data_IF_995345708828
#
_entry.id   IF_995345708828
#
_cell.length_a   1.000
_cell.length_b   1.000
_cell.length_c   1.000
_cell.angle_alpha   90.00
_cell.angle_beta   90.00
_cell.angle_gamma   90.00
#
_symmetry.space_group_name_H-M   'P 1'
#
loop_
_entity.id
_entity.type
_entity.pdbx_description
1 polymer ?
#
# COMPACT_ATOMS: atom_id res chain seq x y z
N UNK A 1 -16.82 5.70 -18.35
CA UNK A 1 -16.34 5.38 -17.04
C UNK A 1 -15.28 4.84 -17.26
N UNK A 2 -14.12 4.99 -16.81
CA UNK A 2 -12.62 3.97 -16.89
C UNK A 2 -12.70 3.68 -15.25
N UNK A 3 -12.28 2.40 -15.17
CA UNK A 3 -12.11 1.33 -13.79
C UNK A 3 -10.74 1.35 -13.66
N UNK A 4 -10.27 1.64 -12.22
CA UNK A 4 -9.01 1.24 -11.31
C UNK A 4 -8.60 -0.50 -11.82
N UNK A 5 -7.33 -0.92 -12.46
CA UNK A 5 -7.00 -2.08 -12.13
C UNK A 5 -7.24 -2.63 -11.07
N UNK A 6 -7.35 -3.88 -10.80
CA UNK A 6 -7.96 -4.55 -9.19
C UNK A 6 -6.36 -4.90 -7.96
N UNK A 7 -4.84 -4.24 -8.95
CA UNK A 7 -4.02 -4.19 -7.48
C UNK A 7 -4.25 -2.58 -6.95
N UNK A 8 -4.81 -1.56 -7.41
CA UNK A 8 -5.12 0.14 -7.20
C UNK A 8 -6.67 -0.09 -6.70
N UNK A 9 -7.68 -1.38 -6.61
CA UNK A 9 -8.89 -1.34 -5.67
C UNK A 9 -8.70 -1.43 -4.73
N UNK A 10 -9.25 -0.18 -4.20
CA UNK A 10 -9.13 0.18 -2.93
C UNK A 10 -9.89 1.31 -2.07
N UNK A 11 -9.83 1.83 -1.12
CA UNK A 11 -9.94 3.40 -0.70
C UNK A 11 -9.55 4.05 0.47
N UNK A 12 -9.76 4.94 0.52
CA UNK A 12 -8.67 6.19 1.31
C UNK A 12 -7.20 6.66 0.91
N UNK A 13 -6.63 6.31 -0.23
CA UNK A 13 -5.97 6.64 -1.07
C UNK A 13 -5.05 8.05 -0.83
N UNK A 14 -3.85 7.68 -0.46
CA UNK A 14 -3.17 8.56 -0.86
C UNK A 14 -1.48 8.27 -1.34
N UNK A 15 -1.36 9.16 -1.81
CA UNK A 15 -0.43 8.94 -2.97
C UNK A 15 0.95 9.96 -2.69
N UNK A 16 2.18 9.58 -2.84
CA UNK A 16 3.50 10.22 -3.05
C UNK A 16 4.14 9.63 -4.10
N UNK A 17 4.98 10.52 -4.85
CA UNK A 17 6.46 10.14 -5.54
C UNK A 17 7.44 9.88 -4.72
N UNK A 18 8.13 8.80 -5.15
CA UNK A 18 9.19 8.17 -4.76
C UNK A 18 10.17 9.17 -5.72
N UNK A 19 11.49 9.87 -5.34
CA UNK A 19 12.83 9.90 -5.39
C UNK A 19 13.31 9.64 -6.95
N UNK A 20 12.60 8.72 -7.40
CA UNK A 20 12.95 7.84 -8.89
C UNK A 20 11.79 8.17 -9.71
N UNK A 21 10.84 8.57 -9.11
CA UNK A 21 9.95 9.09 -10.56
C UNK A 21 8.44 7.89 -10.21
N UNK A 22 8.80 6.91 -9.25
CA UNK A 22 7.80 5.87 -9.27
C UNK A 22 6.73 6.60 -8.77
N UNK A 23 5.53 5.96 -8.48
CA UNK A 23 4.31 6.29 -7.61
C UNK A 23 4.05 5.25 -6.03
N UNK A 24 3.76 5.58 -5.04
CA UNK A 24 3.73 4.84 -4.35
C UNK A 24 2.22 5.05 -3.59
N UNK A 25 0.93 4.37 -3.57
CA UNK A 25 -0.18 4.53 -2.88
C UNK A 25 -0.12 3.44 -2.63
N UNK A 26 -0.61 4.04 -0.75
CA UNK A 26 -1.46 3.53 0.46
C UNK A 26 -2.32 3.54 0.26
N UNK A 27 -3.21 3.01 0.96
CA UNK A 27 -4.66 2.66 1.04
C UNK A 27 -5.49 1.22 1.53
N UNK A 28 -6.54 1.27 1.91
CA UNK A 28 -7.34 0.28 2.64
C UNK A 28 -7.92 -0.59 1.34
N UNK A 29 -7.43 -2.08 1.31
CA UNK A 29 -8.03 -2.88 0.71
C UNK A 29 -9.28 -2.67 0.22
N UNK A 30 -10.19 -3.06 -0.52
CA UNK A 30 -11.40 -3.43 -0.77
C UNK A 30 -11.57 -4.42 -1.94
N UNK A 31 -11.05 -4.88 -2.46
CA UNK A 31 -11.23 -5.74 -3.94
C UNK A 31 -11.93 -7.18 -3.45
N UNK A 32 -12.47 -7.62 -3.70
CA UNK A 32 -13.63 -8.52 -3.41
C UNK A 32 -13.03 -10.02 -3.22
N UNK A 33 -11.98 -10.46 -4.11
CA UNK A 33 -11.15 -11.73 -4.56
C UNK A 33 -9.61 -11.43 -3.74
N UNK A 34 -9.29 -10.15 -3.12
CA UNK A 34 -8.38 -10.17 -2.69
C UNK A 34 -7.82 -11.27 -1.50
N UNK A 35 -6.54 -11.56 -1.74
CA UNK A 35 -6.00 -12.31 -0.29
C UNK A 35 -6.16 -11.29 0.87
N UNK A 36 -5.68 -10.28 0.50
CA UNK A 36 -5.56 -8.77 1.93
C UNK A 36 -7.21 -8.14 1.97
N UNK A 37 -7.91 -8.74 1.46
CA UNK A 37 -8.93 -7.77 1.14
C UNK A 37 -9.36 -7.56 3.29
N UNK A 38 -9.04 -6.23 3.51
CA UNK A 38 -9.95 -5.25 5.06
C UNK A 38 -8.16 -4.73 5.40
N UNK A 39 -7.16 -5.21 4.83
CA UNK A 39 -5.67 -4.81 5.15
C UNK A 39 -5.43 -3.16 4.37
N UNK A 40 -4.38 -3.26 5.28
CA UNK A 40 -3.44 -1.88 4.78
C UNK A 40 -2.23 -2.03 3.71
N UNK A 41 -2.40 -1.81 2.58
CA UNK A 41 -1.80 -2.34 1.60
C UNK A 41 -1.13 -0.91 1.06
N UNK A 42 0.09 -1.53 0.01
CA UNK A 42 0.50 -0.22 -1.13
C UNK A 42 0.57 -0.84 -2.43
N UNK A 43 0.47 0.01 -2.92
CA UNK A 43 0.66 -0.38 -4.78
C UNK A 43 1.34 0.53 -5.20
N UNK A 44 2.61 0.26 -6.22
CA UNK A 44 4.22 1.05 -6.56
C UNK A 44 3.60 1.06 -8.37
N UNK A 45 4.00 1.70 -8.97
CA UNK A 45 3.70 2.05 -10.00
C UNK A 45 4.12 2.99 -10.74
N UNK A 46 3.95 3.67 -12.12
CA UNK A 46 3.95 4.77 -12.59
C UNK A 46 2.86 5.42 -12.75
N UNK A 47 3.02 7.21 -13.13
CA UNK A 47 1.92 7.58 -14.31
C UNK A 47 1.29 6.89 -15.21
N UNK A 48 2.37 6.74 -16.19
CA UNK A 48 2.14 5.93 -16.99
C UNK A 48 0.96 4.77 -16.86
N UNK A 49 1.25 3.87 -16.16
CA UNK A 49 0.14 2.73 -15.33
C UNK A 49 -0.66 3.26 -15.22
N UNK A 50 -1.34 4.63 -14.35
CA UNK A 50 -2.35 5.21 -13.84
C UNK A 50 -3.22 5.52 -14.93
N UNK A 51 -2.78 6.56 -15.64
CA UNK A 51 -3.77 6.68 -17.35
C UNK A 51 -3.99 5.41 -18.33
N UNK A 52 -2.94 4.79 -18.13
CA UNK A 52 -3.94 3.22 -19.28
C UNK A 52 -3.73 2.28 -18.42
N UNK A 53 -4.19 2.65 -17.19
CA UNK A 53 -4.93 1.49 -16.38
C UNK A 53 -4.25 0.30 -16.63
N UNK A 54 -3.03 0.23 -16.26
CA UNK A 54 -1.66 -0.87 -15.98
C UNK A 54 -1.76 -1.60 -14.87
N UNK A 55 -1.35 -2.52 -14.24
CA UNK A 55 -1.35 -3.32 -13.03
C UNK A 55 -0.32 -2.86 -11.97
N UNK A 56 0.93 -2.25 -12.25
CA UNK A 56 1.71 -0.95 -11.75
C UNK A 56 2.95 -2.22 -11.75
N UNK A 57 4.02 -1.95 -11.21
CA UNK A 57 4.97 -2.86 -10.42
C UNK A 57 4.65 -3.48 -9.97
N UNK A 58 4.40 -3.33 -8.67
CA UNK A 58 3.93 -4.66 -7.80
C UNK A 58 2.64 -4.10 -6.81
N UNK A 59 2.37 -4.96 -5.95
CA UNK A 59 1.10 -4.49 -4.35
C UNK A 59 1.76 -4.97 -3.30
N UNK A 60 1.99 -4.35 -2.46
CA UNK A 60 2.10 -4.94 -0.97
C UNK A 60 1.15 -4.55 0.01
N UNK A 61 1.47 -6.25 1.06
CA UNK A 61 0.63 -5.83 1.95
C UNK A 61 1.19 -5.10 3.69
N UNK A 62 1.45 -4.05 3.43
CA UNK A 62 1.93 -3.27 4.84
C UNK A 62 1.40 -3.50 5.82
N UNK A 63 0.25 -3.38 6.34
CA UNK A 63 -0.10 -4.55 7.61
C UNK A 63 -1.00 -5.37 7.33
N UNK A 64 -0.92 -6.15 8.04
CA UNK A 64 -2.26 -6.94 8.12
C UNK A 64 -2.97 -6.54 9.37
N UNK A 65 -4.31 -6.75 9.40
CA UNK A 65 -5.58 -6.09 10.05
C UNK A 65 -6.35 -7.19 10.86
N UNK A 66 -6.16 -7.25 12.19
CA UNK A 66 -6.73 -8.49 12.82
C UNK A 66 -7.92 -8.23 13.56
N UNK A 67 -8.26 -7.00 13.17
CA UNK A 67 -9.63 -6.24 13.46
C UNK A 67 -10.37 -6.62 12.46
N UNK A 68 -11.76 -5.57 12.61
CA UNK A 68 -12.84 -5.55 11.53
C UNK A 68 -12.46 -5.82 10.77
N UNK A 69 -12.56 -6.42 9.56
CA UNK A 69 -12.04 -6.02 7.97
C UNK A 69 -12.57 -4.68 7.48
N UNK A 70 -11.27 -4.40 7.37
CA UNK A 70 -11.16 -2.99 6.64
C UNK A 70 -11.77 -1.73 7.33
N UNK A 71 -11.74 -2.10 9.29
CA UNK A 71 -11.62 -1.13 9.90
C UNK A 71 -10.00 -0.47 10.27
N UNK A 72 -9.68 -0.13 9.16
CA UNK A 72 -8.10 0.64 9.29
C UNK A 72 -7.85 1.67 7.92
N UNK A 73 -6.92 2.11 7.41
CA UNK A 73 -6.33 2.66 6.39
C UNK A 73 -6.49 4.18 5.82
N UNK A 74 -7.40 4.63 7.45
CA UNK A 74 -7.35 6.36 6.89
C UNK A 74 -5.39 6.50 7.48
N UNK A 75 -4.40 6.89 6.16
CA UNK A 75 -3.39 7.21 6.38
C UNK A 75 -2.81 8.66 6.34
N UNK A 76 -1.61 8.90 6.71
CA UNK A 76 -0.69 9.81 5.89
C UNK A 76 0.55 9.06 5.29
N UNK A 77 1.04 9.89 4.31
CA UNK A 77 2.24 9.15 3.70
C UNK A 77 3.15 10.58 2.89
N UNK A 78 4.11 9.92 3.76
CA UNK A 78 5.88 11.32 3.69
C UNK A 78 6.53 10.26 2.75
N UNK A 79 7.64 11.15 2.25
CA UNK A 79 8.83 10.73 1.99
C UNK A 79 9.94 11.45 2.68
N UNK A 80 10.70 11.02 3.27
CA UNK A 80 11.82 11.36 4.25
C UNK A 80 13.07 11.73 3.01
N UNK A 81 13.81 12.56 3.76
CA UNK A 81 14.94 13.14 2.89
C UNK A 81 16.34 12.13 2.63
N UNK A 82 16.12 10.76 3.02
CA UNK A 82 17.14 9.73 2.08
C UNK A 82 16.32 8.83 1.30
N UNK A 83 15.00 9.25 0.67
CA UNK A 83 14.05 8.23 -0.07
C UNK A 83 13.36 7.33 0.48
N UNK A 84 13.01 7.00 1.83
CA UNK A 84 12.78 6.25 2.14
C UNK A 84 11.06 6.31 2.38
N UNK A 85 10.18 5.44 2.55
CA UNK A 85 8.90 6.10 2.98
C UNK A 85 8.51 6.08 4.37
N UNK A 86 7.79 6.87 5.10
CA UNK A 86 6.78 6.55 5.89
C UNK A 86 5.48 6.50 5.99
N UNK A 87 4.66 5.56 6.25
CA UNK A 87 3.05 5.25 6.42
C UNK A 87 2.40 5.56 7.59
N UNK A 88 1.81 6.05 8.35
CA UNK A 88 1.27 6.64 9.30
C UNK A 88 -0.61 6.12 9.70
N UNK A 89 -1.13 4.71 9.83
CA UNK A 89 -2.35 4.59 9.74
C UNK A 89 -3.35 3.97 10.96
N UNK A 90 -4.35 3.97 11.44
CA UNK A 90 -4.47 2.99 12.30
C UNK A 90 -4.51 1.61 12.15
N UNK A 91 -4.56 0.75 12.76
CA UNK A 91 -4.78 -1.15 12.74
C UNK A 91 -4.87 -1.97 14.11
N UNK A 92 -5.56 -2.66 13.97
CA UNK A 92 -5.61 -3.75 15.00
C UNK A 92 -4.46 -5.12 14.39
N UNK A 93 -3.57 -4.56 15.35
CA UNK A 93 -2.09 -5.46 14.70
C UNK A 93 -1.76 -6.60 15.35
N UNK A 94 -2.65 -7.44 16.53
CA UNK A 94 -2.89 -8.86 17.13
C UNK A 94 -4.39 -8.85 17.08
N UNK A 95 -4.66 -10.24 17.43
CA UNK A 95 -6.14 -10.50 17.97
C UNK A 95 -6.52 -9.89 19.54
N UNK A 96 -7.23 -9.53 19.79
CA UNK A 96 -7.64 -9.13 20.89
C UNK A 96 -6.94 -7.71 21.70
N UNK A 97 -6.31 -7.18 20.85
CA UNK A 97 -5.48 -5.96 20.98
C UNK A 97 -6.64 -4.55 20.31
N UNK A 98 -6.76 -3.44 20.82
CA UNK A 98 -7.42 -1.78 20.43
C UNK A 98 -6.64 -1.81 19.51
N UNK A 99 -7.38 -1.05 18.67
CA UNK A 99 -6.88 -0.23 17.30
C UNK A 99 -5.51 0.88 17.86
N UNK A 100 -4.45 0.68 17.36
CA UNK A 100 -3.11 1.28 17.45
C UNK A 100 -3.35 2.11 16.08
N UNK A 101 -2.29 3.92 16.60
CA UNK A 101 -1.96 4.35 15.30
C UNK A 101 -0.52 3.57 15.18
N UNK A 102 0.02 3.19 13.90
CA UNK A 102 0.71 2.39 13.92
C UNK A 102 1.92 3.49 12.48
N UNK A 103 2.78 3.90 12.82
CA UNK A 103 4.00 3.86 11.54
C UNK A 103 4.64 3.03 10.80
N UNK A 104 4.65 2.70 10.10
CA UNK A 104 5.62 1.62 9.01
C UNK A 104 6.49 2.95 8.53
N UNK A 105 8.06 2.33 8.16
CA UNK A 105 9.47 3.21 7.37
C UNK A 105 9.49 1.53 6.53
N UNK A 106 9.55 2.18 4.84
CA UNK A 106 9.64 1.27 3.78
C UNK A 106 10.60 2.24 3.24
N UNK A 107 11.39 1.05 2.53
CA UNK A 107 12.41 1.39 1.00
C UNK A 107 12.24 0.89 -0.24
N UNK A 108 12.26 1.11 -0.80
CA UNK A 108 11.41 0.93 -2.28
C UNK A 108 12.71 -0.15 -2.99
N UNK A 109 14.03 0.27 -2.50
CA UNK A 109 15.18 -0.56 -3.34
C UNK A 109 14.91 -1.89 -2.46
N UNK A 110 14.58 -2.20 -1.33
CA UNK A 110 14.94 -3.45 -0.37
C UNK A 110 13.26 -3.98 -0.91
N UNK A 111 12.13 -3.15 -1.38
CA UNK A 111 10.96 -4.17 -1.82
C UNK A 111 10.87 -4.44 -2.94
N UNK A 112 12.07 -3.74 -4.08
CA UNK A 112 12.50 -4.08 -5.10
C UNK A 112 13.63 -5.80 -5.31
N UNK A 113 14.21 -5.71 -3.97
CA UNK A 113 15.01 -7.04 -3.75
C UNK A 113 14.40 -8.10 -3.40
N UNK A 114 12.89 -7.61 -2.64
CA UNK A 114 12.24 -8.63 -2.22
C UNK A 114 11.22 -9.25 -3.24
N UNK A 115 10.54 -8.03 -4.24
CA UNK A 115 10.07 -9.01 -5.49
C UNK A 115 10.47 -9.84 -6.02
N UNK A 116 11.83 -8.82 -6.84
CA UNK A 116 12.58 -10.32 -7.38
C UNK A 116 12.81 -11.47 -7.17
N UNK A 117 13.10 -12.08 -5.78
CA UNK A 117 13.09 -13.11 -5.33
C UNK A 117 12.05 -13.72 -4.91
N UNK A 118 11.17 -13.52 -5.19
CA UNK A 118 9.50 -14.33 -5.50
C UNK A 118 9.45 -14.77 -7.17
N UNK A 119 9.62 -13.90 -8.23
CA UNK A 119 9.89 -14.10 -9.30
C UNK A 119 10.87 -15.58 -9.71
N UNK A 120 11.66 -16.01 -9.40
CA UNK A 120 12.96 -16.71 -9.53
C UNK A 120 12.72 -18.05 -8.81
#
# INVERSE_FOLDING_TARGET
MTEVQPPLTGSRHIARFSPDGRIVVTMRDTATDSSTHGDFVGWVGTWDDLIHAKPGQYRLRLLRNHGRPGDTGYAGLEVLPDGSFVSTTYCVMAPTESPLVVSLRFDLDEIDQLATNLDG
#
